data_IF_324375806432
#
_entry.id   IF_324375806432
#
_cell.length_a   1.000
_cell.length_b   1.000
_cell.length_c   1.000
_cell.angle_alpha   90.00
_cell.angle_beta   90.00
_cell.angle_gamma   90.00
#
_symmetry.space_group_name_H-M   'P 1'
#
loop_
_entity.id
_entity.type
_entity.pdbx_description
1 polymer ?
#
# COMPACT_ATOMS: atom_id res chain seq x y z
N UNK A 1 50.80 2.52 -24.41
CA UNK A 1 49.77 3.03 -23.55
C UNK A 1 48.95 2.28 -23.23
N UNK A 2 48.75 2.96 -21.45
CA UNK A 2 47.99 2.08 -20.36
C UNK A 2 46.83 3.17 -19.63
N UNK A 3 45.05 2.32 -20.36
CA UNK A 3 44.20 2.74 -20.08
C UNK A 3 43.86 2.68 -18.71
N UNK A 4 44.05 3.74 -17.85
CA UNK A 4 43.60 3.88 -16.79
C UNK A 4 41.50 3.60 -16.73
N UNK A 5 41.45 2.50 -16.52
CA UNK A 5 39.65 2.87 -15.96
C UNK A 5 39.41 3.64 -14.92
N UNK A 6 38.04 4.21 -15.36
CA UNK A 6 37.43 5.35 -14.49
C UNK A 6 37.20 4.53 -12.93
N UNK A 7 37.55 4.81 -11.91
CA UNK A 7 36.87 4.43 -10.60
C UNK A 7 35.47 5.03 -10.17
N UNK A 8 34.93 3.93 -10.63
CA UNK A 8 33.21 4.52 -10.63
C UNK A 8 33.03 4.12 -8.76
N UNK A 9 33.01 5.55 -8.31
CA UNK A 9 32.02 5.73 -6.99
C UNK A 9 30.67 5.22 -6.76
N UNK A 10 30.55 4.33 -5.50
CA UNK A 10 28.88 3.95 -5.40
C UNK A 10 28.37 5.63 -4.98
N UNK A 11 27.36 5.91 -5.50
CA UNK A 11 26.46 7.07 -4.95
C UNK A 11 26.33 6.66 -3.32
N UNK A 12 26.08 7.39 -2.19
CA UNK A 12 26.09 7.68 -1.16
C UNK A 12 24.43 6.80 -0.59
N UNK A 13 24.49 5.44 0.20
CA UNK A 13 23.27 4.75 0.44
C UNK A 13 22.39 5.68 1.62
N UNK A 14 21.01 5.84 1.19
CA UNK A 14 20.17 5.99 2.26
C UNK A 14 20.75 5.01 4.33
N UNK A 15 20.77 6.16 4.81
CA UNK A 15 20.38 5.66 6.35
C UNK A 15 19.80 4.70 6.68
N UNK A 16 20.24 3.60 7.68
CA UNK A 16 19.18 2.83 7.90
C UNK A 16 18.32 3.50 8.95
N UNK A 17 18.22 4.28 9.51
CA UNK A 17 17.49 4.71 10.37
C UNK A 17 16.24 5.73 9.52
N UNK A 18 16.27 6.45 8.53
CA UNK A 18 16.07 6.75 7.60
C UNK A 18 14.37 5.96 6.86
N UNK A 19 15.61 4.63 6.13
CA UNK A 19 14.54 3.59 5.91
C UNK A 19 13.14 3.10 6.63
N UNK A 20 13.89 3.23 7.91
CA UNK A 20 13.32 2.30 8.87
C UNK A 20 11.78 3.39 9.10
N UNK A 21 12.19 4.74 9.55
CA UNK A 21 11.17 5.68 9.17
C UNK A 21 10.30 5.67 8.80
N UNK A 22 10.62 5.73 6.87
CA UNK A 22 10.24 5.98 5.80
C UNK A 22 9.12 4.00 6.11
N UNK A 23 9.04 3.37 6.32
CA UNK A 23 8.94 2.38 6.02
C UNK A 23 7.65 2.38 7.20
N UNK A 24 7.95 2.75 8.46
CA UNK A 24 7.15 2.84 9.54
C UNK A 24 5.73 3.66 9.55
N UNK A 25 6.08 4.92 8.43
CA UNK A 25 4.89 6.09 8.08
C UNK A 25 4.30 5.15 6.89
N UNK A 26 4.57 4.57 6.09
CA UNK A 26 3.75 4.16 5.06
C UNK A 26 3.09 2.82 5.71
N UNK A 27 3.62 2.17 6.60
CA UNK A 27 2.75 1.20 7.22
C UNK A 27 1.69 2.05 8.38
N UNK A 28 1.71 2.78 8.87
CA UNK A 28 1.21 3.33 9.45
C UNK A 28 -0.02 4.36 8.89
N UNK A 29 0.22 4.28 7.14
CA UNK A 29 -0.91 5.39 6.67
C UNK A 29 -1.68 4.03 5.86
N UNK A 30 -1.40 3.01 5.41
CA UNK A 30 -1.54 1.74 5.37
C UNK A 30 -2.69 1.19 5.84
N UNK A 31 -2.76 1.23 7.24
CA UNK A 31 -3.18 0.27 8.08
C UNK A 31 -4.46 1.65 9.15
N UNK A 32 -4.15 3.38 8.79
CA UNK A 32 -4.93 3.93 9.19
C UNK A 32 -6.35 4.16 7.74
N UNK A 33 -5.50 4.06 6.78
CA UNK A 33 -7.04 4.39 5.64
C UNK A 33 -7.75 2.96 6.05
N UNK A 34 -6.90 1.79 5.96
CA UNK A 34 -7.60 0.49 6.30
C UNK A 34 -8.68 0.26 7.91
N UNK A 35 -8.79 0.97 8.52
CA UNK A 35 -8.87 0.88 9.62
C UNK A 35 -10.67 2.03 9.91
N UNK A 36 -9.92 3.10 8.95
CA UNK A 36 -11.13 4.18 8.19
C UNK A 36 -12.54 3.33 7.62
N UNK A 37 -11.72 2.43 6.72
CA UNK A 37 -12.67 2.13 5.42
C UNK A 37 -13.35 0.78 6.54
N UNK A 38 -12.67 0.17 7.34
CA UNK A 38 -13.17 -1.29 8.12
C UNK A 38 -14.64 -0.52 8.76
N UNK A 39 -14.53 0.77 9.48
CA UNK A 39 -15.00 1.17 10.54
C UNK A 39 -16.57 1.75 9.69
N UNK A 40 -16.03 2.43 8.47
CA UNK A 40 -17.31 3.14 7.28
C UNK A 40 -17.84 1.65 7.17
N UNK A 41 -17.16 0.49 6.46
CA UNK A 41 -18.03 -0.85 6.34
C UNK A 41 -18.61 -1.53 7.39
N UNK A 42 -18.75 -1.29 8.68
CA UNK A 42 -19.93 -1.59 10.15
C UNK A 42 -20.71 -0.41 9.60
N UNK A 43 -20.39 0.64 9.74
CA UNK A 43 -21.39 2.09 10.41
C UNK A 43 -22.16 2.52 8.96
N UNK A 44 -21.59 3.02 7.66
CA UNK A 44 -22.14 3.81 7.04
C UNK A 44 -22.59 3.06 5.52
N UNK A 45 -21.68 2.09 5.08
CA UNK A 45 -21.53 1.48 3.90
C UNK A 45 -22.99 0.77 3.82
N UNK A 46 -23.30 -0.26 4.58
CA UNK A 46 -24.82 -0.80 4.53
C UNK A 46 -26.36 -0.01 4.63
N UNK A 47 -25.96 1.25 5.03
CA UNK A 47 -27.41 1.57 4.93
C UNK A 47 -26.94 2.43 3.20
N UNK A 48 -25.69 3.07 3.15
CA UNK A 48 -25.49 3.77 1.96
C UNK A 48 -25.31 3.41 0.57
N UNK A 49 -25.00 1.66 0.61
CA UNK A 49 -25.23 1.39 -0.83
C UNK A 49 -25.92 0.24 -0.84
N UNK A 50 -26.57 -0.83 0.11
CA UNK A 50 -27.15 -1.90 0.20
C UNK A 50 -28.98 -1.69 0.90
N UNK A 51 -28.65 -0.64 0.27
CA UNK A 51 -30.71 0.22 0.57
C UNK A 51 -32.15 -0.77 0.80
N UNK A 52 -31.92 -1.52 -0.26
CA UNK A 52 -32.96 -2.46 -0.62
C UNK A 52 -32.68 -4.12 -0.23
N UNK A 53 -31.82 -4.30 0.82
CA UNK A 53 -31.61 -5.59 1.85
C UNK A 53 -32.20 -5.56 2.94
N UNK A 54 -32.20 -6.62 3.33
CA UNK A 54 -32.28 -6.49 4.73
C UNK A 54 -31.38 -6.19 5.71
N UNK A 55 -31.22 -5.91 7.06
CA UNK A 55 -29.89 -5.23 7.60
C UNK A 55 -28.91 -6.25 7.74
N UNK A 56 -29.07 -7.56 8.05
CA UNK A 56 -28.35 -8.72 8.07
C UNK A 56 -27.27 -8.78 6.70
N UNK A 57 -28.37 -8.96 5.74
CA UNK A 57 -27.26 -9.09 4.08
C UNK A 57 -26.79 -7.71 4.08
N UNK A 58 -27.72 -6.74 4.13
CA UNK A 58 -26.84 -5.34 3.91
C UNK A 58 -25.17 -5.31 4.44
N UNK A 59 -25.04 -5.77 5.89
CA UNK A 59 -23.89 -5.74 6.91
C UNK A 59 -22.94 -6.41 6.12
N UNK A 60 -23.19 -8.08 5.52
CA UNK A 60 -22.45 -8.79 4.96
C UNK A 60 -22.30 -8.05 3.39
N UNK A 61 -23.39 -7.66 2.64
CA UNK A 61 -22.43 -7.58 1.45
C UNK A 61 -21.80 -5.99 2.01
N UNK A 62 -21.63 -5.90 2.52
CA UNK A 62 -20.52 -4.21 2.64
C UNK A 62 -19.17 -4.37 2.96
N UNK A 63 -19.13 -6.33 4.13
CA UNK A 63 -18.06 -7.18 4.82
C UNK A 63 -17.52 -7.90 3.23
N UNK A 64 -18.16 -7.81 2.40
CA UNK A 64 -17.73 -8.57 0.94
C UNK A 64 -17.23 -7.60 0.38
N UNK A 65 -17.78 -7.10 0.46
CA UNK A 65 -16.89 -5.52 -0.43
C UNK A 65 -15.50 -5.05 0.10
N UNK A 66 -15.30 -5.08 1.72
CA UNK A 66 -14.23 -4.99 2.28
C UNK A 66 -13.39 -5.76 2.32
N UNK A 67 -14.04 -7.02 2.25
CA UNK A 67 -13.00 -8.55 2.75
C UNK A 67 -12.26 -8.67 0.65
N UNK A 68 -12.93 -8.14 -0.40
CA UNK A 68 -11.67 -8.05 -1.47
C UNK A 68 -10.53 -6.91 -1.62
N UNK A 69 -10.48 -6.25 -0.25
CA UNK A 69 -9.30 -5.66 -0.01
C UNK A 69 -7.79 -6.33 0.67
N UNK A 70 -8.85 -7.54 1.38
CA UNK A 70 -7.83 -8.76 1.79
C UNK A 70 -7.12 -9.48 0.39
N UNK A 71 -7.78 -9.72 -1.02
CA UNK A 71 -7.31 -10.34 -2.13
C UNK A 71 -6.52 -8.96 -2.37
N UNK A 72 -6.88 -7.33 -3.20
CA UNK A 72 -6.19 -7.32 -3.54
C UNK A 72 -4.49 -6.19 -2.89
N UNK A 73 -4.60 -6.80 -1.15
CA UNK A 73 -3.24 -6.39 -0.84
C UNK A 73 -2.06 -7.26 -1.10
N UNK A 74 -2.63 -8.46 -1.02
CA UNK A 74 -1.26 -9.73 -1.84
C UNK A 74 -1.25 -8.81 -3.29
N UNK A 75 -1.87 -8.62 -4.21
CA UNK A 75 -1.98 -8.81 -5.65
C UNK A 75 -1.43 -7.25 -5.55
N UNK A 76 -1.10 -5.92 -5.10
CA UNK A 76 -0.91 -4.76 -4.74
C UNK A 76 0.45 -5.25 -4.38
N UNK A 77 0.89 -5.95 -3.39
CA UNK A 77 2.33 -6.49 -2.88
C UNK A 77 3.32 -6.52 -3.93
N UNK A 78 2.60 -7.63 -4.55
CA UNK A 78 3.51 -8.45 -5.73
C UNK A 78 3.77 -7.32 -7.10
N UNK A 79 2.99 -6.42 -7.40
CA UNK A 79 3.12 -5.79 -8.46
C UNK A 79 3.85 -4.86 -7.78
N UNK A 80 3.54 -4.29 -6.65
CA UNK A 80 4.55 -3.01 -6.54
C UNK A 80 5.81 -3.70 -6.25
N UNK A 81 6.19 -5.00 -5.44
CA UNK A 81 7.29 -5.47 -5.29
C UNK A 81 7.96 -5.72 -6.46
N UNK A 82 7.63 -6.35 -7.58
CA UNK A 82 8.33 -6.42 -8.91
C UNK A 82 8.71 -5.45 -9.16
N UNK A 83 7.84 -4.08 -9.17
CA UNK A 83 8.15 -2.23 -9.72
C UNK A 83 9.44 -1.77 -8.53
N UNK A 84 9.54 -2.57 -7.28
CA UNK A 84 10.47 -2.08 -6.50
C UNK A 84 11.74 -2.06 -6.81
N UNK A 85 11.74 -3.29 -7.63
CA UNK A 85 12.98 -4.38 -7.40
C UNK A 85 13.36 -3.57 -8.81
N UNK A 86 12.31 -3.36 -9.95
CA UNK A 86 12.91 -2.88 -11.62
C UNK A 86 13.23 -1.90 -11.28
N UNK A 87 12.71 -0.56 -10.64
CA UNK A 87 12.52 0.59 -10.86
C UNK A 87 13.01 1.72 -9.79
N UNK A 88 12.85 1.19 -8.47
CA UNK A 88 13.17 1.40 -7.54
C UNK A 88 12.47 1.38 -6.29
N UNK A 89 12.94 0.97 -4.77
CA UNK A 89 12.09 0.76 -4.19
C UNK A 89 11.26 2.62 -3.78
N UNK A 90 12.36 3.52 -3.49
CA UNK A 90 11.91 4.66 -3.08
C UNK A 90 10.62 5.07 -4.22
N UNK A 91 10.76 5.36 -5.61
CA UNK A 91 10.10 5.75 -6.54
C UNK A 91 8.84 5.15 -6.14
N UNK A 92 8.97 3.29 -5.83
CA UNK A 92 7.77 2.72 -5.66
C UNK A 92 6.89 2.62 -4.36
N UNK A 93 7.54 2.99 -3.73
CA UNK A 93 6.89 3.35 -2.63
C UNK A 93 6.23 4.82 -2.48
N UNK A 94 6.35 5.63 -3.14
CA UNK A 94 5.84 7.17 -3.15
C UNK A 94 4.94 7.16 -4.13
N UNK A 95 4.97 6.10 -4.89
CA UNK A 95 3.42 6.28 -6.04
C UNK A 95 2.94 4.90 -4.99
N UNK A 96 3.42 4.14 -4.98
CA UNK A 96 2.26 3.23 -3.84
C UNK A 96 1.41 3.91 -2.96
N UNK A 97 2.36 5.18 -1.82
CA UNK A 97 1.53 6.18 -0.90
C UNK A 97 0.49 7.24 -1.46
N UNK A 98 0.90 7.47 -3.00
CA UNK A 98 -0.20 8.19 -3.52
C UNK A 98 -1.15 7.54 -4.47
N UNK A 99 -1.63 6.07 -4.58
CA UNK A 99 -2.15 5.39 -4.96
C UNK A 99 -3.34 4.77 -3.87
N UNK A 100 -3.29 5.05 -2.85
CA UNK A 100 -3.70 4.60 -2.05
C UNK A 100 -4.60 5.53 -1.60
#
# INVERSE_FOLDING_TARGET
>A
MSTTAPVITPAPANTRGRVILASLIGTSIEFYDFYVYATAAVLVFPALFFTNEDPTTALLSSFAVFGVAFIARPVGSILFGHFGDRIGRKGTLVGSLLTM
#
